data_IF_929978564823
#
_entry.id   IF_929978564823
#
_cell.length_a   1.000
_cell.length_b   1.000
_cell.length_c   1.000
_cell.angle_alpha   90.00
_cell.angle_beta   90.00
_cell.angle_gamma   90.00
#
_symmetry.space_group_name_H-M   'P 1'
#
loop_
_entity.id
_entity.type
_entity.pdbx_description
1 polymer ?
#
# COMPACT_ATOMS: atom_id res chain seq x y z
N UNK A 1 16.15 17.96 22.79
CA UNK A 1 15.10 18.52 22.76
C UNK A 1 14.34 17.30 22.13
N UNK A 2 13.67 16.56 23.14
CA UNK A 2 12.87 14.69 22.59
C UNK A 2 11.48 15.73 22.85
N UNK A 3 11.08 15.46 20.89
CA UNK A 3 9.82 15.52 20.78
C UNK A 3 8.92 14.49 21.45
N UNK A 4 8.33 14.53 22.38
CA UNK A 4 7.65 13.65 22.34
C UNK A 4 6.23 13.57 21.67
N UNK A 5 6.47 11.85 20.95
CA UNK A 5 5.32 11.37 20.21
C UNK A 5 3.93 11.48 20.57
N UNK A 6 3.05 12.09 20.20
CA UNK A 6 1.57 12.41 20.63
C UNK A 6 0.79 11.14 20.02
N UNK A 7 0.65 10.42 21.08
CA UNK A 7 -0.07 9.47 20.50
C UNK A 7 -1.48 9.32 19.84
N UNK A 8 -1.29 8.69 18.72
CA UNK A 8 -2.39 9.43 18.07
C UNK A 8 -3.36 7.52 17.75
N UNK A 9 -4.40 7.95 18.84
CA UNK A 9 -5.70 7.11 19.96
C UNK A 9 -6.30 6.78 18.40
N UNK A 10 -6.27 5.54 17.76
CA UNK A 10 -7.18 4.96 17.00
C UNK A 10 -6.62 3.41 16.36
N UNK A 11 -5.24 3.28 16.54
CA UNK A 11 -4.94 2.11 15.98
C UNK A 11 -4.32 1.57 16.77
N UNK A 12 -5.61 1.12 17.38
CA UNK A 12 -5.50 -0.56 18.37
C UNK A 12 -5.61 -1.77 17.77
N UNK A 13 -4.13 -2.49 17.81
CA UNK A 13 -4.09 -3.73 17.54
C UNK A 13 -2.68 -3.96 17.51
N UNK A 14 -1.55 -3.49 16.84
CA UNK A 14 -0.33 -3.46 16.04
C UNK A 14 0.37 -2.61 16.94
N UNK A 15 1.51 -2.57 17.89
CA UNK A 15 2.38 -1.52 18.32
C UNK A 15 2.42 -0.29 17.66
N UNK A 16 2.04 1.50 17.93
CA UNK A 16 1.59 2.06 17.44
C UNK A 16 2.89 1.96 16.41
N UNK A 17 2.47 2.46 14.78
CA UNK A 17 3.26 2.22 13.87
C UNK A 17 3.97 4.11 14.08
N UNK A 18 3.25 4.79 14.66
CA UNK A 18 4.10 6.00 14.68
C UNK A 18 5.16 6.21 15.74
N UNK A 19 5.53 5.47 16.23
CA UNK A 19 6.71 4.99 17.24
C UNK A 19 8.14 4.67 16.21
N UNK A 20 8.50 5.62 15.62
CA UNK A 20 9.58 5.18 14.77
C UNK A 20 11.44 6.13 15.40
N UNK A 21 12.43 4.93 14.85
CA UNK A 21 13.42 6.04 15.55
C UNK A 21 14.07 6.37 13.72
N UNK A 22 13.42 5.97 12.83
CA UNK A 22 13.47 6.30 11.51
C UNK A 22 12.82 7.83 11.06
N UNK A 23 12.98 8.24 10.00
CA UNK A 23 12.23 9.83 9.51
C UNK A 23 10.62 9.28 8.96
N UNK A 24 10.10 10.63 9.14
CA UNK A 24 8.81 10.44 8.41
C UNK A 24 8.32 11.57 7.55
N UNK A 25 7.96 11.08 6.10
CA UNK A 25 7.87 11.75 4.89
C UNK A 25 6.33 11.63 5.20
N UNK A 26 5.98 12.78 4.10
CA UNK A 26 5.01 13.22 4.01
C UNK A 26 4.46 13.33 2.35
N UNK A 27 3.13 12.62 2.27
CA UNK A 27 2.76 12.77 0.47
C UNK A 27 1.32 13.55 0.67
N UNK A 28 1.48 14.11 -0.21
CA UNK A 28 -0.18 15.31 -0.76
C UNK A 28 -0.01 15.34 -1.99
N UNK A 29 -0.50 14.75 -3.05
CA UNK A 29 -0.81 15.07 -4.78
C UNK A 29 -1.62 16.42 -4.36
N UNK A 30 -2.64 16.69 -3.91
CA UNK A 30 -3.19 17.93 -3.40
C UNK A 30 -2.52 19.23 -3.18
N UNK A 31 -1.50 19.14 -2.18
CA UNK A 31 -0.97 20.27 -2.01
C UNK A 31 0.00 21.39 -3.07
N UNK A 32 -0.50 22.43 -3.42
CA UNK A 32 0.42 23.28 -3.54
C UNK A 32 1.47 23.23 -4.41
N UNK A 33 1.93 23.12 -2.92
CA UNK A 33 3.74 23.07 -2.89
C UNK A 33 4.13 21.33 -3.31
N UNK A 34 3.23 20.59 -3.44
CA UNK A 34 3.64 19.23 -3.58
C UNK A 34 5.40 18.82 -4.59
N UNK A 35 5.79 18.02 -4.60
CA UNK A 35 7.32 17.78 -5.91
C UNK A 35 7.87 17.11 -5.43
N UNK A 36 7.94 15.95 -5.78
CA UNK A 36 9.21 15.07 -5.68
C UNK A 36 10.51 15.61 -5.12
N UNK A 37 11.05 16.39 -5.87
CA UNK A 37 12.47 17.29 -5.23
C UNK A 37 12.53 17.61 -3.82
N UNK A 38 11.24 17.93 -3.31
CA UNK A 38 11.01 18.49 -1.65
C UNK A 38 11.98 17.20 -1.15
N UNK A 39 11.66 17.55 -0.09
CA UNK A 39 12.83 16.43 1.34
C UNK A 39 11.64 15.98 2.14
N UNK A 40 10.64 15.90 1.58
CA UNK A 40 9.21 15.27 2.05
C UNK A 40 8.78 15.50 3.54
N UNK A 41 9.91 16.17 4.61
CA UNK A 41 9.96 15.86 6.09
C UNK A 41 8.87 17.18 6.37
N UNK A 42 8.77 17.42 5.87
CA UNK A 42 7.58 19.18 6.25
C UNK A 42 6.63 18.68 5.60
N UNK A 43 5.16 18.47 6.28
CA UNK A 43 3.61 18.01 5.69
C UNK A 43 3.46 19.59 5.20
N UNK A 44 3.89 20.68 4.83
CA UNK A 44 3.88 22.19 3.85
C UNK A 44 4.51 22.10 2.82
N UNK A 45 5.88 20.97 2.47
CA UNK A 45 6.20 20.52 1.70
C UNK A 45 6.40 19.33 1.05
N UNK A 46 5.11 18.44 1.11
CA UNK A 46 5.04 17.16 0.78
C UNK A 46 5.72 16.95 -0.79
N UNK A 47 5.98 15.61 -1.01
CA UNK A 47 5.99 14.67 -2.16
C UNK A 47 4.84 14.67 -2.27
N UNK A 48 4.89 14.36 -4.23
CA UNK A 48 3.91 14.62 -4.69
C UNK A 48 3.53 12.87 -5.03
N UNK A 49 4.21 12.10 -5.09
CA UNK A 49 3.68 10.83 -5.46
C UNK A 49 4.47 9.56 -4.11
N UNK A 50 3.55 8.48 -4.19
CA UNK A 50 4.17 7.64 -3.02
C UNK A 50 5.48 6.93 -3.48
N UNK A 51 6.22 6.88 -5.02
CA UNK A 51 7.24 6.35 -5.20
C UNK A 51 8.36 7.79 -4.56
N UNK A 52 7.90 8.52 -5.27
CA UNK A 52 8.63 9.86 -4.31
C UNK A 52 9.06 9.60 -3.38
N UNK A 53 8.20 9.10 -2.25
CA UNK A 53 8.45 9.14 -0.82
C UNK A 53 9.67 8.00 -0.79
N UNK A 54 9.25 6.84 -1.16
CA UNK A 54 9.67 5.14 -1.07
C UNK A 54 11.10 5.72 -2.01
N UNK A 55 11.67 6.46 -2.64
CA UNK A 55 12.95 6.61 -2.84
C UNK A 55 13.80 7.70 -1.82
N UNK A 56 13.01 8.71 -0.87
CA UNK A 56 13.51 8.96 0.02
C UNK A 56 14.13 8.26 1.33
N UNK A 57 13.41 6.96 1.54
CA UNK A 57 13.48 6.39 2.60
C UNK A 57 14.83 5.51 2.50
N UNK A 58 15.30 5.18 3.75
CA UNK A 58 16.34 4.14 3.87
C UNK A 58 15.91 3.01 4.97
N UNK A 59 16.29 1.71 3.67
CA UNK A 59 16.25 0.06 4.30
C UNK A 59 16.23 -0.19 5.75
N UNK A 60 15.63 -0.53 6.51
CA UNK A 60 15.64 -0.91 7.59
C UNK A 60 16.09 0.29 8.76
N UNK A 61 15.73 1.30 8.48
CA UNK A 61 15.96 2.50 9.07
C UNK A 61 14.37 2.88 10.06
N UNK A 62 13.21 2.07 9.64
CA UNK A 62 11.95 2.19 10.47
C UNK A 62 11.48 3.47 10.09
N UNK A 63 11.81 3.34 8.50
CA UNK A 63 11.13 5.73 7.60
C UNK A 63 9.68 4.77 7.93
N UNK A 64 8.92 5.81 7.87
CA UNK A 64 7.54 6.03 7.64
C UNK A 64 6.71 7.22 7.02
N UNK A 65 6.22 6.93 6.48
CA UNK A 65 5.39 7.63 4.88
C UNK A 65 3.92 7.45 5.30
N UNK A 66 3.81 8.95 5.90
CA UNK A 66 2.20 9.58 6.14
C UNK A 66 1.65 9.72 4.95
N UNK A 67 0.62 9.39 4.05
CA UNK A 67 0.06 9.87 2.79
C UNK A 67 -1.80 10.91 3.87
N UNK A 68 -1.23 11.69 2.79
CA UNK A 68 -2.32 12.70 3.26
C UNK A 68 -3.83 12.56 3.32
N UNK A 69 -4.63 12.90 3.90
CA UNK A 69 -6.14 13.00 3.71
C UNK A 69 -6.24 13.44 2.23
N UNK A 70 -7.18 12.84 1.08
CA UNK A 70 -7.62 13.55 -0.01
C UNK A 70 -6.27 13.19 -1.33
N UNK A 71 -5.54 12.62 -1.20
CA UNK A 71 -4.11 12.04 -1.72
C UNK A 71 -5.25 11.34 -3.02
N UNK A 72 -4.62 11.67 -4.34
CA UNK A 72 -5.36 10.69 -5.11
C UNK A 72 -4.12 10.98 -6.26
N UNK A 73 -3.51 8.92 -6.49
CA UNK A 73 -2.58 8.86 -7.96
C UNK A 73 -3.11 7.74 -8.08
N UNK A 74 -2.82 7.77 -9.40
CA UNK A 74 -2.93 7.22 -10.83
C UNK A 74 -2.05 6.60 -11.33
N UNK A 75 -2.24 5.27 -11.11
CA UNK A 75 -0.85 4.35 -11.80
C UNK A 75 -1.51 4.51 -13.18
N UNK A 76 -0.37 4.94 -14.08
CA UNK A 76 -0.56 4.88 -15.17
C UNK A 76 0.40 4.34 -16.57
N UNK A 77 1.68 3.45 -16.19
CA UNK A 77 2.46 2.76 -16.75
C UNK A 77 2.13 1.29 -16.48
N UNK A 78 3.34 0.23 -17.38
CA UNK A 78 2.97 -1.07 -16.86
C UNK A 78 4.00 -1.25 -15.75
N UNK A 79 3.94 -1.48 -14.59
CA UNK A 79 4.50 -1.54 -13.51
C UNK A 79 4.41 -0.40 -12.77
N UNK A 80 3.58 -0.45 -12.27
CA UNK A 80 2.77 0.99 -11.41
C UNK A 80 4.23 2.00 -10.81
N UNK A 81 4.65 1.04 -9.27
CA UNK A 81 5.74 1.88 -8.81
C UNK A 81 6.57 0.42 -8.27
N UNK A 82 7.57 0.45 -7.62
CA UNK A 82 8.24 -0.96 -6.63
C UNK A 82 8.31 -0.33 -5.76
N UNK A 83 8.60 -1.30 -4.29
CA UNK A 83 8.76 -1.02 -3.21
C UNK A 83 10.15 -1.85 -3.35
N UNK A 84 11.12 -1.29 -3.19
CA UNK A 84 12.48 -1.78 -3.30
C UNK A 84 13.76 -1.10 -1.85
N UNK A 85 12.60 -0.67 -1.06
CA UNK A 85 13.21 -0.73 0.22
C UNK A 85 12.61 -1.03 1.33
N UNK A 86 13.55 -1.84 1.94
CA UNK A 86 13.04 -2.27 2.89
C UNK A 86 12.15 -2.25 4.76
N UNK A 87 11.34 -2.56 5.00
CA UNK A 87 11.30 -2.21 6.33
C UNK A 87 10.52 -0.81 6.28
N UNK A 88 10.04 0.16 5.76
CA UNK A 88 9.27 0.73 5.43
C UNK A 88 7.52 0.81 5.60
N UNK A 89 6.92 1.67 6.21
CA UNK A 89 5.73 1.83 6.45
C UNK A 89 5.07 2.79 6.00
N UNK A 90 4.15 2.72 5.26
CA UNK A 90 3.21 3.41 4.72
C UNK A 90 1.66 3.78 5.60
N UNK A 91 1.45 4.48 5.58
CA UNK A 91 0.21 5.48 6.44
C UNK A 91 -0.85 5.90 6.01
N UNK A 92 -1.70 5.45 5.32
CA UNK A 92 -2.89 6.63 4.84
C UNK A 92 -3.69 7.15 5.99
N UNK A 93 -3.79 8.72 5.96
CA UNK A 93 -4.38 9.33 7.29
C UNK A 93 -6.09 9.48 6.39
N UNK A 94 -6.79 10.09 7.41
CA UNK A 94 -8.11 10.30 7.03
C UNK A 94 -9.12 9.39 7.32
N UNK A 95 -10.42 9.23 7.20
CA UNK A 95 -11.31 8.08 7.44
C UNK A 95 -12.23 7.78 5.80
N UNK A 96 -13.26 6.89 5.70
CA UNK A 96 -14.10 6.67 5.18
C UNK A 96 -13.56 7.18 3.27
N UNK A 97 -14.03 7.53 2.62
CA UNK A 97 -13.33 8.16 1.30
C UNK A 97 -12.37 9.49 1.61
N UNK A 98 -12.04 9.91 2.41
CA UNK A 98 -10.77 10.92 2.58
C UNK A 98 -9.62 10.29 2.69
N UNK A 99 -9.34 8.80 2.82
CA UNK A 99 -8.27 8.16 2.87
C UNK A 99 -7.57 8.23 1.36
N UNK A 100 -5.95 8.20 1.40
CA UNK A 100 -5.91 8.39 0.07
C UNK A 100 -6.21 6.71 -1.01
N UNK A 101 -5.98 7.36 -2.26
CA UNK A 101 -7.12 6.63 -3.19
C UNK A 101 -5.64 6.30 -4.44
N UNK A 102 -5.43 5.40 -4.48
CA UNK A 102 -4.26 4.51 -5.51
C UNK A 102 -5.29 4.41 -6.75
N UNK A 103 -5.28 4.44 -7.69
CA UNK A 103 -5.92 4.10 -9.06
C UNK A 103 -5.37 3.43 -9.81
N UNK A 104 -5.60 2.26 -10.35
CA UNK A 104 -5.27 1.09 -11.66
C UNK A 104 -5.61 1.46 -12.50
N UNK A 105 -4.99 2.26 -13.61
CA UNK A 105 -5.80 2.69 -14.62
C UNK A 105 -5.04 2.25 -16.12
N UNK A 106 -5.41 2.47 -17.54
CA UNK A 106 -4.70 2.39 -18.25
C UNK A 106 -4.03 0.82 -18.86
N UNK A 107 -3.99 0.32 -18.28
CA UNK A 107 -3.54 -1.45 -18.50
C UNK A 107 -3.76 -2.47 -17.86
N UNK A 108 -3.88 -3.48 -18.02
CA UNK A 108 -4.35 -5.01 -17.11
C UNK A 108 -2.94 -5.07 -16.35
N UNK A 109 -1.98 -4.84 -16.99
CA UNK A 109 0.27 -5.06 -16.55
C UNK A 109 0.24 -3.96 -15.11
N UNK A 110 -0.86 -3.34 -14.85
CA UNK A 110 -0.39 -2.17 -13.70
C UNK A 110 -0.46 -2.66 -12.57
N UNK A 111 1.00 -2.56 -11.67
CA UNK A 111 0.86 -3.35 -10.22
C UNK A 111 1.83 -2.48 -9.44
N UNK A 112 1.95 -2.78 -8.21
CA UNK A 112 2.71 -2.47 -7.46
C UNK A 112 3.87 -3.71 -7.36
N UNK A 113 4.80 -3.50 -7.65
CA UNK A 113 6.13 -4.68 -7.09
C UNK A 113 6.53 -4.33 -5.39
N UNK A 114 6.62 -5.32 -4.92
CA UNK A 114 6.81 -5.21 -3.65
C UNK A 114 8.32 -6.14 -3.27
N UNK A 115 9.08 -5.75 -3.89
CA UNK A 115 10.81 -6.75 -3.95
C UNK A 115 11.54 -6.56 -2.74
N UNK A 116 11.11 -5.65 -1.47
CA UNK A 116 11.42 -5.32 -0.43
C UNK A 116 11.00 -5.87 0.80
N UNK A 117 11.53 -6.85 1.67
CA UNK A 117 11.04 -7.54 2.70
C UNK A 117 10.63 -6.41 3.69
N UNK A 118 9.59 -7.04 4.40
CA UNK A 118 9.12 -6.11 5.74
C UNK A 118 8.44 -4.44 5.41
N UNK A 119 7.60 -4.46 4.12
CA UNK A 119 6.66 -3.52 3.71
C UNK A 119 5.70 -2.98 4.44
N UNK A 120 4.90 -2.42 4.92
CA UNK A 120 3.70 -2.31 5.59
C UNK A 120 2.76 -1.03 5.07
N UNK A 121 1.60 -1.44 4.69
CA UNK A 121 0.47 -0.53 3.85
C UNK A 121 -0.53 -0.32 5.23
N UNK A 122 -1.34 0.80 5.29
CA UNK A 122 -2.32 0.94 6.33
C UNK A 122 -3.52 2.40 5.70
N UNK A 123 -4.35 1.43 6.31
CA UNK A 123 -5.38 2.86 5.80
C UNK A 123 -5.52 3.73 4.44
N UNK A 124 -5.14 2.53 3.31
CA UNK A 124 -5.22 3.34 2.19
C UNK A 124 -6.77 2.59 1.23
N UNK A 125 -7.11 3.14 -0.18
CA UNK A 125 -8.11 2.84 -0.83
C UNK A 125 -7.64 2.38 -2.19
N UNK A 126 -7.06 1.38 -2.70
CA UNK A 126 -6.89 0.72 -4.30
C UNK A 126 -8.41 0.36 -5.34
N UNK A 127 -8.27 1.47 -5.84
CA UNK A 127 -9.21 1.67 -6.27
C UNK A 127 -9.06 0.85 -8.09
N UNK A 128 -9.94 -0.20 -8.67
CA UNK A 128 -9.30 -0.81 -9.93
C UNK A 128 -9.87 0.24 -11.15
N UNK A 129 -9.65 0.64 -11.92
CA UNK A 129 -10.52 1.48 -13.24
C UNK A 129 -9.89 1.06 -14.34
N UNK A 130 -9.26 -0.20 -14.41
CA UNK A 130 -9.10 -1.33 -15.77
C UNK A 130 -9.76 -2.31 -15.68
N UNK A 131 -9.98 -2.82 -16.85
CA UNK A 131 -10.37 -4.49 -16.97
C UNK A 131 -8.87 -5.27 -16.70
N UNK A 132 -9.24 -6.33 -15.41
CA UNK A 132 -8.81 -7.43 -15.52
C UNK A 132 -6.97 -7.42 -15.37
N UNK A 133 -7.23 -6.21 -14.50
CA UNK A 133 -5.54 -5.65 -13.54
C UNK A 133 -5.12 -7.26 -13.04
N UNK A 134 -4.39 -7.38 -13.77
CA UNK A 134 -3.50 -8.71 -13.48
C UNK A 134 -3.41 -9.29 -11.88
N UNK A 135 -2.37 -8.20 -11.03
CA UNK A 135 -2.30 -8.43 -9.70
C UNK A 135 -2.63 -6.60 -9.38
N UNK A 136 -2.95 -6.53 -8.27
CA UNK A 136 -2.98 -5.18 -7.51
C UNK A 136 -0.90 -5.41 -6.83
N UNK A 137 -0.59 -6.12 -6.00
CA UNK A 137 0.36 -6.52 -5.90
C UNK A 137 0.93 -7.46 -5.99
N UNK A 138 2.42 -7.61 -6.83
CA UNK A 138 3.52 -8.29 -7.07
C UNK A 138 4.53 -8.63 -6.38
N UNK A 139 4.16 -9.70 -5.31
CA UNK A 139 5.01 -9.62 -4.30
C UNK A 139 6.76 -10.72 -4.61
N UNK A 140 7.95 -10.50 -4.39
CA UNK A 140 9.22 -11.07 -4.44
C UNK A 140 9.79 -11.32 -3.10
N UNK A 141 9.41 -10.39 -1.88
CA UNK A 141 9.99 -10.55 -0.35
C UNK A 141 9.11 -11.00 0.76
N UNK A 142 9.59 -10.94 1.46
CA UNK A 142 8.61 -11.77 2.93
C UNK A 142 8.55 -10.65 3.34
N UNK A 143 7.85 -10.89 4.70
CA UNK A 143 6.76 -9.74 5.53
C UNK A 143 5.83 -9.14 5.05
N UNK A 144 5.20 -8.55 4.24
CA UNK A 144 4.27 -7.45 3.46
C UNK A 144 3.16 -7.43 4.44
N UNK A 145 2.86 -6.76 4.64
CA UNK A 145 1.33 -6.09 5.50
C UNK A 145 0.66 -5.43 4.81
N UNK A 146 -0.71 -5.68 4.62
CA UNK A 146 -1.85 -4.64 4.00
C UNK A 146 -2.79 -4.74 5.58
N UNK A 147 -3.53 -3.61 5.76
CA UNK A 147 -3.92 -3.67 7.17
C UNK A 147 -5.30 -2.14 7.00
N UNK A 148 -6.31 -2.74 7.26
CA UNK A 148 -7.14 -1.61 7.03
C UNK A 148 -7.65 -0.77 6.19
N UNK A 149 -7.06 -1.50 4.65
CA UNK A 149 -7.02 -1.36 3.27
C UNK A 149 -8.47 -1.09 2.96
N UNK A 150 -8.57 -0.76 1.35
CA UNK A 150 -10.34 -0.78 0.96
C UNK A 150 -9.50 -0.79 -1.06
N UNK A 151 -10.25 -1.92 -1.07
CA UNK A 151 -10.06 -2.90 -2.69
C UNK A 151 -11.33 -2.50 -2.88
N UNK A 152 -11.27 -2.00 -4.14
CA UNK A 152 -12.59 -1.60 -4.57
C UNK A 152 -12.54 -1.19 -6.27
N UNK A 153 -13.57 -1.97 -6.90
CA UNK A 153 -14.11 -1.62 -8.30
C UNK A 153 -15.26 -0.17 -8.47
N UNK A 154 -14.11 0.64 -10.01
CA UNK A 154 -14.95 1.77 -9.83
C UNK A 154 -16.31 1.29 -10.84
N UNK A 155 -16.12 0.49 -11.64
CA UNK A 155 -17.69 -0.05 -12.37
C UNK A 155 -17.16 -1.53 -12.50
N UNK A 156 -18.86 -2.16 -13.18
CA UNK A 156 -18.63 -3.86 -13.51
C UNK A 156 -17.57 -3.90 -14.41
N UNK A 157 -16.82 -4.95 -14.54
CA UNK A 157 -15.80 -5.08 -15.34
C UNK A 157 -14.72 -4.54 -15.30
N UNK A 158 -14.54 -3.82 -14.17
CA UNK A 158 -13.55 -3.06 -13.72
C UNK A 158 -12.78 -3.55 -12.37
N UNK A 159 -12.11 -4.60 -12.74
CA UNK A 159 -11.85 -5.80 -11.51
C UNK A 159 -9.86 -6.10 -11.64
N UNK A 160 -9.86 -6.95 -10.40
CA UNK A 160 -8.19 -7.40 -10.43
C UNK A 160 -8.30 -9.23 -10.64
N UNK A 161 -7.49 -9.63 -11.02
CA UNK A 161 -7.40 -11.29 -11.33
C UNK A 161 -6.80 -11.92 -10.14
N UNK A 162 -5.52 -11.17 -9.64
CA UNK A 162 -5.58 -11.49 -8.49
C UNK A 162 -5.26 -10.47 -7.53
N UNK A 163 -6.03 -10.35 -6.32
CA UNK A 163 -5.36 -9.35 -5.25
C UNK A 163 -3.50 -8.73 -5.23
N UNK A 164 -3.41 -9.84 -4.61
CA UNK A 164 -1.73 -10.45 -4.10
C UNK A 164 -1.59 -11.59 -5.00
N UNK A 165 -0.37 -11.56 -6.15
CA UNK A 165 0.38 -12.77 -6.32
C UNK A 165 2.01 -12.80 -6.00
N UNK A 166 2.14 -14.50 -5.70
CA UNK A 166 3.32 -14.10 -5.35
C UNK A 166 3.90 -15.30 -6.31
N UNK A 167 5.28 -14.23 -6.60
CA UNK A 167 5.86 -15.29 -6.91
C UNK A 167 6.07 -17.21 -7.49
N UNK A 168 6.39 -17.35 -8.31
CA UNK A 168 6.54 -18.85 -7.92
C UNK A 168 8.25 -19.54 -6.98
N UNK A 169 8.82 -18.43 -6.29
CA UNK A 169 9.79 -18.44 -5.46
C UNK A 169 9.08 -19.02 -4.20
N UNK A 170 10.19 -20.00 -3.34
CA UNK A 170 9.33 -19.82 -2.17
C UNK A 170 9.79 -19.18 -1.13
N UNK A 171 9.20 -18.68 -0.38
CA UNK A 171 9.47 -18.28 1.22
C UNK A 171 9.06 -16.91 0.62
N UNK A 172 8.85 -16.48 -0.68
CA UNK A 172 8.66 -14.49 -1.16
C UNK A 172 7.70 -14.08 -0.51
N UNK A 173 6.61 -14.98 0.02
CA UNK A 173 5.51 -14.20 0.47
C UNK A 173 5.37 -15.03 2.46
N UNK A 174 6.45 -15.41 2.42
CA UNK A 174 6.60 -15.34 4.22
C UNK A 174 6.12 -14.70 5.06
N UNK A 175 5.09 -14.69 6.13
CA UNK A 175 4.79 -13.68 6.95
C UNK A 175 3.78 -12.69 6.25
N UNK A 176 3.27 -13.28 5.38
CA UNK A 176 2.41 -12.00 4.44
C UNK A 176 1.07 -11.70 5.52
N UNK A 177 1.07 -10.60 5.70
CA UNK A 177 -0.20 -10.18 6.87
C UNK A 177 -0.98 -9.52 5.50
N UNK A 178 -2.22 -9.58 5.70
CA UNK A 178 -3.79 -9.14 5.40
C UNK A 178 -4.44 -9.26 6.02
N UNK A 179 -5.30 -7.95 6.37
CA UNK A 179 -5.98 -7.89 7.98
C UNK A 179 -6.80 -6.80 7.73
N UNK A 180 -8.04 -7.38 8.93
CA UNK A 180 -9.14 -5.96 8.68
C UNK A 180 -8.99 -5.13 7.20
N UNK A 181 -8.98 -5.43 6.07
CA UNK A 181 -9.06 -5.24 5.22
C UNK A 181 -10.42 -5.29 4.59
N UNK A 182 -11.54 -4.61 3.52
CA UNK A 182 -12.44 -4.58 2.71
C UNK A 182 -12.29 -4.39 1.40
N UNK A 183 -13.10 -5.56 0.47
CA UNK A 183 -12.42 -5.99 -0.27
C UNK A 183 -13.87 -5.81 -1.58
N UNK A 184 -14.28 -5.00 -2.40
CA UNK A 184 -15.34 -5.01 -2.72
C UNK A 184 -15.23 -5.05 -4.48
N UNK A 185 -15.33 -6.45 -4.84
CA UNK A 185 -15.07 -7.07 -6.50
C UNK A 185 -16.29 -7.76 -7.00
N UNK A 186 -17.50 -7.27 -7.13
CA UNK A 186 -18.59 -8.23 -7.45
C UNK A 186 -18.30 -8.79 -8.80
N UNK A 187 -17.12 -8.72 -9.54
CA UNK A 187 -17.34 -9.04 -11.19
C UNK A 187 -16.88 -10.49 -11.08
N UNK A 188 -16.74 -11.30 -12.14
CA UNK A 188 -16.47 -12.45 -12.39
C UNK A 188 -15.14 -12.99 -13.22
N UNK A 189 -14.68 -12.21 -13.27
CA UNK A 189 -13.20 -12.09 -13.66
C UNK A 189 -12.06 -12.60 -12.15
N UNK A 190 -12.59 -12.28 -11.10
CA UNK A 190 -11.60 -12.34 -9.76
C UNK A 190 -11.34 -13.56 -9.69
N UNK A 191 -9.79 -13.99 -9.84
CA UNK A 191 -9.45 -15.65 -9.38
C UNK A 191 -9.29 -15.79 -8.07
N UNK A 192 -8.77 -14.73 -7.31
CA UNK A 192 -8.81 -14.74 -5.69
C UNK A 192 -8.31 -13.58 -4.81
N UNK A 193 -7.79 -13.86 -3.71
CA UNK A 193 -7.48 -12.52 -3.15
C UNK A 193 -5.78 -13.06 -2.93
N UNK A 194 -5.14 -13.87 -2.68
CA UNK A 194 -3.57 -14.35 -2.86
C UNK A 194 -3.83 -15.81 -3.64
N UNK A 195 -2.98 -15.25 -4.86
CA UNK A 195 -2.28 -16.48 -5.38
C UNK A 195 -0.98 -16.86 -4.99
N UNK A 196 -0.79 -18.25 -4.84
CA UNK A 196 0.38 -18.27 -4.19
C UNK A 196 1.50 -19.61 -4.63
N UNK A 197 2.46 -19.08 -5.41
CA UNK A 197 3.41 -20.26 -6.70
C UNK A 197 4.33 -20.86 -5.87
N UNK A 198 4.41 -20.47 -5.00
CA UNK A 198 5.63 -21.29 -4.06
C UNK A 198 4.62 -21.85 -2.58
N UNK A 199 6.29 -22.35 -1.68
CA UNK A 199 5.56 -22.28 -0.20
C UNK A 199 5.90 -21.01 0.09
N UNK A 200 4.23 -21.04 0.99
CA UNK A 200 4.15 -19.95 2.38
C UNK A 200 4.53 -20.06 3.76
N UNK A 201 5.07 -19.22 4.85
CA UNK A 201 5.12 -19.84 6.26
C UNK A 201 4.66 -18.34 6.50
N UNK A 202 3.83 -18.73 7.64
CA UNK A 202 3.18 -17.36 8.25
C UNK A 202 2.57 -16.54 8.01
N UNK A 203 1.60 -17.14 7.14
CA UNK A 203 0.11 -16.43 6.79
C UNK A 203 -0.38 -16.04 7.64
N UNK A 204 -1.36 -14.52 7.67
CA UNK A 204 -1.99 -14.40 8.31
C UNK A 204 -3.21 -13.52 7.45
N UNK A 205 -4.43 -14.45 7.64
CA UNK A 205 -5.41 -13.66 6.64
C UNK A 205 -6.75 -13.31 7.83
N UNK A 206 -6.84 -12.59 8.29
CA UNK A 206 -7.86 -12.56 9.43
C UNK A 206 -8.78 -10.81 9.11
N UNK A 207 -9.91 -10.99 9.72
CA UNK A 207 -11.07 -9.59 10.49
C UNK A 207 -11.48 -9.06 8.66
N UNK A 208 -11.16 -9.37 7.60
CA UNK A 208 -11.29 -9.48 5.94
C UNK A 208 -12.61 -9.46 6.05
N UNK A 209 -13.79 -8.39 5.16
CA UNK A 209 -14.73 -8.43 4.66
C UNK A 209 -14.65 -8.06 3.00
N UNK A 210 -15.24 -9.77 2.85
CA UNK A 210 -14.58 -9.72 1.38
C UNK A 210 -15.90 -10.12 0.37
N UNK A 211 -16.04 -9.33 -0.54
CA UNK A 211 -17.17 -9.61 -1.95
C UNK A 211 -16.69 -9.85 -2.71
N UNK A 212 -16.45 -11.09 -3.73
CA UNK A 212 -15.75 -11.36 -4.57
C UNK A 212 -17.20 -11.66 -5.74
#
# INVERSE_FOLDING_TARGET
IQSRGVPVEGFSGVGSPLLTMGNIYHVDSGATAADNDNAGTNPKQPLATLDGAVNKTTANNGDIILVHPGHAETFSAAAGFTFDVAGVTVIGMGTGNSRPTFTYDTAATVDIDVTAADVQIHNCIFSMNYADVTQVFDLSAAGFVVNQCRFVDTAASMNFVDLIACTTTNNECDRLEFTNNVVISPDTGNNGIIDVGGDIAGLVFNDNDITL
#
